data_IF_783460694290
#
_entry.id   IF_783460694290
#
_cell.length_a   1.000
_cell.length_b   1.000
_cell.length_c   1.000
_cell.angle_alpha   90.00
_cell.angle_beta   90.00
_cell.angle_gamma   90.00
#
_symmetry.space_group_name_H-M   'P 1'
#
loop_
_entity.id
_entity.type
_entity.pdbx_description
1 polymer ?
#
# COMPACT_ATOMS: atom_id res chain seq x y z
N UNK A 1 10.27 -3.74 15.28
CA UNK A 1 9.18 -3.24 14.35
C UNK A 1 10.30 -3.36 13.16
N UNK A 2 9.81 -3.62 12.36
CA UNK A 2 10.39 -3.12 10.84
C UNK A 2 10.01 -1.77 10.27
N UNK A 3 10.80 -1.26 10.71
CA UNK A 3 10.38 0.24 9.76
C UNK A 3 11.13 0.58 8.48
N UNK A 4 9.77 0.82 7.67
CA UNK A 4 9.66 1.24 6.36
C UNK A 4 10.64 3.11 6.26
N UNK A 5 11.75 3.62 6.25
CA UNK A 5 12.06 5.48 6.10
C UNK A 5 12.16 5.05 4.73
N UNK A 6 11.13 5.89 4.43
CA UNK A 6 11.24 6.81 2.52
C UNK A 6 13.00 7.35 2.68
N UNK A 7 13.30 7.67 1.51
CA UNK A 7 14.73 8.72 1.11
C UNK A 7 14.48 10.08 1.64
N UNK A 8 13.57 10.70 1.91
CA UNK A 8 13.03 11.49 2.59
C UNK A 8 12.99 11.77 3.86
N UNK A 9 13.22 10.19 4.71
CA UNK A 9 13.62 10.77 5.76
C UNK A 9 11.90 10.18 6.72
N UNK A 10 10.76 10.02 6.37
CA UNK A 10 9.34 10.13 6.87
C UNK A 10 9.22 8.61 6.76
N UNK A 11 8.76 8.32 7.98
CA UNK A 11 8.52 6.77 8.41
C UNK A 11 7.38 6.45 8.29
N UNK A 12 6.75 5.33 7.71
CA UNK A 12 5.42 4.81 7.39
C UNK A 12 5.26 4.07 8.73
N UNK A 13 3.55 4.40 8.79
CA UNK A 13 2.89 3.65 10.66
C UNK A 13 1.66 2.82 9.72
N UNK A 14 2.13 1.23 9.55
CA UNK A 14 0.88 0.58 9.04
C UNK A 14 0.88 -0.61 9.94
N UNK A 15 -0.70 -0.75 10.45
CA UNK A 15 -1.20 -2.29 11.20
C UNK A 15 -1.42 -2.95 10.23
N UNK A 16 -1.76 -4.47 10.55
CA UNK A 16 -1.75 -5.40 10.00
C UNK A 16 -3.40 -5.82 9.53
N UNK A 17 -4.62 -3.99 10.01
CA UNK A 17 -5.89 -4.71 9.95
C UNK A 17 -6.64 -2.94 8.42
N UNK A 18 -5.52 -2.56 8.28
CA UNK A 18 -5.41 -1.33 7.00
C UNK A 18 -5.07 -2.04 6.01
N UNK A 19 -5.57 -2.11 4.89
CA UNK A 19 -5.03 -2.50 3.71
C UNK A 19 -4.38 -1.94 2.79
N UNK A 20 -2.69 -1.73 2.55
CA UNK A 20 -1.77 -1.34 2.01
C UNK A 20 -2.13 -0.34 1.55
N UNK A 21 -2.79 -0.20 0.44
CA UNK A 21 -3.16 0.86 0.01
C UNK A 21 -4.13 2.25 1.08
N UNK A 22 -4.51 2.56 1.48
CA UNK A 22 -4.37 3.71 2.06
C UNK A 22 -3.29 3.87 2.96
N UNK A 23 -2.52 3.09 3.17
CA UNK A 23 -1.17 3.95 3.56
C UNK A 23 -0.19 5.07 2.36
N UNK A 24 -0.73 4.15 1.03
CA UNK A 24 -0.54 4.89 -0.36
C UNK A 24 -0.87 5.75 -0.01
N UNK A 25 -2.11 6.37 -0.09
CA UNK A 25 -3.19 6.95 0.04
C UNK A 25 -2.75 8.25 0.66
N UNK A 26 -2.42 8.07 1.97
CA UNK A 26 -1.73 8.84 3.38
C UNK A 26 -0.58 9.43 2.62
N UNK A 27 0.20 8.50 2.42
CA UNK A 27 1.58 8.95 1.51
C UNK A 27 1.56 9.90 0.88
N UNK A 28 0.30 10.26 -0.27
CA UNK A 28 0.43 10.85 -1.38
C UNK A 28 -0.34 12.32 -0.78
N UNK A 29 -1.17 12.48 0.17
CA UNK A 29 -2.02 13.29 0.56
C UNK A 29 -0.61 13.44 1.45
N UNK A 30 0.07 13.63 2.00
CA UNK A 30 1.25 13.99 2.82
C UNK A 30 2.68 14.42 1.38
N UNK A 31 2.51 14.14 0.46
CA UNK A 31 3.39 14.76 -0.47
C UNK A 31 2.86 15.66 -1.22
N UNK A 32 1.56 16.05 -0.67
CA UNK A 32 0.87 16.85 -1.77
C UNK A 32 0.34 16.35 -3.28
N UNK A 33 0.12 14.92 -3.66
CA UNK A 33 -0.15 14.83 -4.56
C UNK A 33 -1.90 14.22 -4.86
N UNK A 34 -2.17 14.97 -5.96
CA UNK A 34 -3.39 14.26 -6.57
C UNK A 34 -3.25 12.82 -6.83
N UNK A 35 -4.66 11.86 -7.28
CA UNK A 35 -4.52 10.25 -8.04
C UNK A 35 -4.45 10.76 -8.91
N UNK A 36 -4.82 11.83 -9.59
CA UNK A 36 -4.60 11.92 -11.29
C UNK A 36 -2.75 12.43 -11.53
N UNK A 37 -2.37 12.79 -10.45
CA UNK A 37 -0.58 12.95 -11.32
C UNK A 37 0.10 11.78 -10.65
N UNK A 38 -0.41 10.83 -9.75
CA UNK A 38 -0.06 9.87 -9.14
C UNK A 38 -0.27 8.84 -10.04
N UNK A 39 -1.10 8.92 -10.60
CA UNK A 39 -1.60 7.69 -11.96
C UNK A 39 -0.95 7.91 -12.73
N UNK A 40 -0.45 8.99 -13.34
CA UNK A 40 0.71 9.61 -14.06
C UNK A 40 1.77 9.01 -13.58
N UNK A 41 2.33 9.36 -12.90
CA UNK A 41 3.84 9.13 -12.12
C UNK A 41 4.07 7.42 -12.30
N UNK A 42 2.78 6.78 -12.08
CA UNK A 42 3.12 5.15 -12.03
C UNK A 42 2.54 4.75 -13.63
N UNK A 43 2.63 5.07 -14.31
CA UNK A 43 1.84 5.09 -15.89
C UNK A 43 0.85 3.98 -15.52
N UNK A 44 -0.39 4.29 -14.90
CA UNK A 44 -1.69 3.57 -14.83
C UNK A 44 -2.54 4.29 -14.87
N UNK A 45 -3.62 3.98 -15.55
CA UNK A 45 -5.01 4.64 -15.18
C UNK A 45 -5.47 4.91 -14.22
N UNK A 46 -6.43 6.04 -13.90
CA UNK A 46 -6.42 6.57 -12.42
C UNK A 46 -7.26 5.23 -11.91
N UNK A 47 -8.33 4.87 -12.54
CA UNK A 47 -9.17 4.03 -11.97
C UNK A 47 -8.55 2.50 -11.37
N UNK A 48 -6.94 2.28 -12.01
CA UNK A 48 -6.58 1.38 -10.91
C UNK A 48 -5.83 1.47 -10.07
N UNK A 49 -5.43 3.18 -10.28
CA UNK A 49 -5.21 3.70 -8.83
C UNK A 49 -5.96 3.51 -8.08
N UNK A 50 -7.15 3.99 -8.15
CA UNK A 50 -8.12 4.30 -7.21
C UNK A 50 -8.75 3.08 -6.31
N UNK A 51 -8.40 1.96 -7.15
CA UNK A 51 -9.32 0.71 -6.76
C UNK A 51 -8.12 -0.13 -5.76
N UNK A 52 -6.58 0.43 -5.72
CA UNK A 52 -5.85 -0.19 -5.36
C UNK A 52 -5.65 0.79 -4.08
N UNK A 53 -6.35 2.31 -3.79
CA UNK A 53 -5.78 2.55 -2.92
C UNK A 53 -7.14 2.36 -1.78
N UNK A 54 -8.16 2.18 -2.13
CA UNK A 54 -9.62 1.55 -1.54
C UNK A 54 -9.24 0.11 -1.54
N UNK A 55 -8.21 -0.55 -1.42
CA UNK A 55 -7.88 -1.93 -1.41
C UNK A 55 -9.19 -2.86 -1.84
N UNK A 56 -9.93 -2.22 -2.75
CA UNK A 56 -10.71 -2.66 -3.55
C UNK A 56 -9.66 -4.01 -5.14
N UNK A 57 -8.30 -3.79 -5.12
CA UNK A 57 -7.44 -4.23 -5.73
C UNK A 57 -5.96 -4.59 -5.12
N UNK A 58 -5.42 -5.97 -5.09
CA UNK A 58 -4.31 -5.96 -4.63
C UNK A 58 -3.19 -5.48 -5.00
N UNK A 59 -2.52 -4.63 -3.78
CA UNK A 59 -1.06 -3.83 -3.91
C UNK A 59 0.42 -5.14 -4.18
N UNK A 60 0.25 -5.15 -5.67
CA UNK A 60 1.20 -6.57 -6.55
C UNK A 60 2.68 -6.22 -6.22
N UNK A 61 3.29 -6.79 -6.81
CA UNK A 61 4.63 -6.79 -7.20
C UNK A 61 5.33 -5.70 -7.81
N UNK A 62 4.58 -5.46 -8.67
CA UNK A 62 4.36 -4.48 -9.81
C UNK A 62 4.34 -2.90 -9.46
N UNK A 63 3.11 -2.79 -8.88
CA UNK A 63 2.94 -2.00 -8.06
C UNK A 63 4.32 -1.18 -7.36
N UNK A 64 4.69 -2.28 -6.29
CA UNK A 64 5.55 -1.69 -5.22
C UNK A 64 6.97 -1.55 -5.65
N UNK A 65 7.26 -2.26 -6.92
CA UNK A 65 8.29 -1.64 -7.71
C UNK A 65 8.59 0.23 -7.98
N UNK A 66 6.82 0.09 -8.65
CA UNK A 66 6.89 1.31 -9.23
C UNK A 66 6.61 2.63 -7.99
N UNK A 67 6.25 2.12 -6.89
CA UNK A 67 6.50 3.20 -5.66
C UNK A 67 8.03 2.78 -4.85
N UNK A 68 9.30 2.22 -5.42
CA UNK A 68 10.11 2.41 -4.63
C UNK A 68 11.22 3.09 -6.04
N UNK A 69 10.74 2.81 -7.61
CA UNK A 69 11.13 3.66 -7.77
C UNK A 69 10.81 4.95 -7.79
N UNK A 70 9.24 5.88 -7.30
CA UNK A 70 8.96 7.11 -7.14
C UNK A 70 9.71 7.65 -5.78
N UNK A 71 9.52 6.71 -4.77
CA UNK A 71 9.54 7.25 -3.11
C UNK A 71 11.03 6.60 -2.62
N UNK A 72 11.12 5.69 -3.33
CA UNK A 72 12.80 5.14 -2.79
C UNK A 72 12.11 4.36 -1.54
N UNK A 73 11.30 3.63 -1.73
CA UNK A 73 11.08 2.87 -0.16
C UNK A 73 11.04 0.91 -0.74
N UNK A 74 11.57 0.61 0.26
CA UNK A 74 12.51 -0.88 -0.22
C UNK A 74 10.60 -1.48 -0.77
N UNK A 75 11.04 -2.24 -2.23
CA UNK A 75 9.56 -3.10 -2.43
C UNK A 75 8.78 -4.08 -1.81
N UNK A 76 10.22 -4.78 -1.22
CA UNK A 76 9.38 -6.02 0.05
C UNK A 76 8.70 -5.37 1.28
N UNK A 77 8.53 -4.57 1.71
CA UNK A 77 7.88 -3.65 2.61
C UNK A 77 6.26 -3.73 2.35
N UNK A 78 6.39 -3.32 1.05
CA UNK A 78 4.59 -2.99 0.59
C UNK A 78 4.36 -4.67 0.04
N UNK A 79 4.98 -5.01 -0.33
CA UNK A 79 4.61 -6.65 -0.37
C UNK A 79 4.28 -7.48 0.87
N UNK A 80 5.20 -7.29 1.80
CA UNK A 80 5.51 -7.73 3.16
C UNK A 80 3.95 -7.10 3.88
N UNK A 81 3.53 -5.76 3.66
CA UNK A 81 2.45 -5.50 4.43
C UNK A 81 0.99 -5.74 3.92
N UNK A 82 1.33 -5.85 2.46
CA UNK A 82 0.13 -6.86 1.44
C UNK A 82 -0.03 -8.27 2.17
N UNK A 83 0.74 -9.05 2.07
CA UNK A 83 0.67 -9.99 2.71
C UNK A 83 0.28 -10.24 4.27
N UNK A 84 0.66 -9.51 5.40
CA UNK A 84 0.15 -9.30 6.48
C UNK A 84 -1.29 -8.88 6.48
N UNK A 85 -1.78 -8.13 6.00
CA UNK A 85 -3.07 -7.58 5.72
C UNK A 85 -3.77 -9.18 5.21
N UNK A 86 -3.51 -9.57 4.35
CA UNK A 86 -4.02 -10.97 3.58
C UNK A 86 -4.10 -11.73 4.81
N UNK A 87 -3.23 -12.23 5.67
CA UNK A 87 -3.00 -12.98 6.52
C UNK A 87 -4.48 -12.69 7.89
N UNK A 88 -4.13 -11.36 7.92
CA UNK A 88 -4.94 -10.82 9.35
C UNK A 88 -6.55 -11.09 8.55
N UNK A 89 -6.85 -10.66 7.30
CA UNK A 89 -8.23 -10.91 7.14
C UNK A 89 -8.41 -12.59 7.37
N UNK A 90 -7.98 -13.29 6.36
CA UNK A 90 -7.83 -14.71 6.65
C UNK A 90 -8.06 -15.66 7.85
N UNK A 91 -7.39 -14.79 9.10
CA UNK A 91 -7.53 -15.62 10.40
C UNK A 91 -8.98 -15.03 10.44
N UNK A 92 -9.73 -13.93 10.74
CA UNK A 92 -10.91 -13.50 11.16
C UNK A 92 -11.79 -14.50 10.73
N UNK A 93 -11.85 -14.32 9.16
CA UNK A 93 -12.64 -15.04 8.24
C UNK A 93 -12.54 -16.84 9.10
N UNK A 94 -11.87 -17.49 9.19
CA UNK A 94 -11.46 -18.65 9.73
C UNK A 94 -11.95 -18.55 11.29
N UNK A 95 -11.80 -17.23 12.41
CA UNK A 95 -12.60 -17.30 13.32
C UNK A 95 -14.27 -17.48 13.20
N UNK A 96 -15.03 -16.24 12.14
CA UNK A 96 -16.11 -16.28 12.65
C UNK A 96 -17.02 -17.74 11.49
N UNK A 97 -16.13 -18.32 10.71
CA UNK A 97 -16.24 -20.08 10.52
C UNK A 97 -16.38 -21.02 11.12
N UNK A 98 -15.93 -20.68 12.67
CA UNK A 98 -16.17 -21.72 13.59
C UNK A 98 -16.47 -21.22 14.95
N UNK A 99 -17.14 -19.94 14.55
CA UNK A 99 -18.37 -19.50 16.00
C UNK A 99 -19.57 -19.88 15.57
#
# INVERSE_FOLDING_TARGET
MNKAIGRDGHELHGGPTNPPGELVKEEMEERNLTQKEFAKMLDIEQSNLSDILNGKRRLNASFALKLEKIWGINAELWVGLQARYELANEREKLKEMHA
#
